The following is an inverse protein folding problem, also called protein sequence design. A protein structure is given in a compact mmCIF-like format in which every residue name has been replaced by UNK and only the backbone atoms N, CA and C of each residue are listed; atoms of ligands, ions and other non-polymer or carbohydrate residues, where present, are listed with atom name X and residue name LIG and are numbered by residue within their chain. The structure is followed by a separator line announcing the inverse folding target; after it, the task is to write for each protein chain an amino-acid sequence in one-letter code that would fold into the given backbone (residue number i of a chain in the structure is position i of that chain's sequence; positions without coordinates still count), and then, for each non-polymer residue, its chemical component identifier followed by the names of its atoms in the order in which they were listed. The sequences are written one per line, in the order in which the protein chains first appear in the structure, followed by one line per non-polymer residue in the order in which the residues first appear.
data_IF_407103308388
#
_entry.id   IF_407103308388
#
_cell.length_a   1.000
_cell.length_b   1.000
_cell.length_c   1.000
_cell.angle_alpha   90.00
_cell.angle_beta   90.00
_cell.angle_gamma   90.00
#
_symmetry.space_group_name_H-M   'P 1'
#
loop_
_entity.id
_entity.type
_entity.pdbx_description
1 polymer ?
#
# COMPACT_ATOMS: atom_id res chain seq x y z
N UNK A 1 29.13 -13.41 4.15
CA UNK A 1 29.48 -12.74 5.88
C UNK A 1 30.53 -11.35 5.31
N UNK A 2 31.18 -11.11 4.50
CA UNK A 2 31.95 -10.09 4.56
C UNK A 2 31.41 -8.64 3.55
N UNK A 3 30.40 -9.69 2.59
CA UNK A 3 29.46 -8.83 1.40
C UNK A 3 28.45 -8.17 1.89
N UNK A 4 27.72 -8.52 2.89
CA UNK A 4 26.87 -8.34 3.73
C UNK A 4 26.97 -7.09 4.61
N UNK A 5 27.72 -7.51 4.97
CA UNK A 5 28.62 -6.05 6.50
C UNK A 5 28.68 -4.75 5.39
N UNK A 6 29.09 -4.83 4.37
CA UNK A 6 29.79 -4.26 3.40
C UNK A 6 28.49 -3.35 3.23
N UNK A 7 27.60 -4.03 2.54
CA UNK A 7 26.16 -3.01 2.28
C UNK A 7 25.31 -3.03 3.34
N UNK A 8 25.53 -3.21 4.62
CA UNK A 8 24.63 -2.85 5.57
C UNK A 8 26.03 -1.26 6.11
N UNK A 9 26.82 -1.20 6.17
CA UNK A 9 27.68 0.05 6.26
C UNK A 9 27.51 0.95 5.33
N UNK A 10 27.57 0.51 4.09
CA UNK A 10 27.20 1.44 3.08
C UNK A 10 25.75 1.70 2.87
N UNK A 11 24.52 0.96 3.34
CA UNK A 11 23.33 1.59 3.88
C UNK A 11 23.55 2.92 5.18
N UNK A 12 23.86 2.31 6.21
CA UNK A 12 24.57 3.00 7.19
C UNK A 12 24.50 4.65 7.04
N UNK A 13 26.15 4.62 5.99
CA UNK A 13 26.33 5.78 5.56
C UNK A 13 25.39 6.60 4.44
N UNK A 14 24.66 5.98 3.68
CA UNK A 14 23.62 6.75 2.62
C UNK A 14 22.81 7.39 4.06
N UNK A 15 22.15 6.06 4.95
CA UNK A 15 20.93 6.74 5.82
C UNK A 15 21.68 8.06 6.70
N UNK A 16 22.85 8.09 7.18
CA UNK A 16 23.31 9.13 7.93
C UNK A 16 23.31 10.84 7.23
N UNK A 17 23.67 10.19 6.04
CA UNK A 17 23.33 11.32 4.71
C UNK A 17 21.90 12.43 4.70
N UNK A 18 21.12 10.85 4.64
CA UNK A 18 19.68 11.58 4.59
C UNK A 18 18.81 11.80 5.97
N UNK A 19 19.36 11.69 7.14
CA UNK A 19 19.01 12.13 8.39
C UNK A 19 19.41 13.70 8.91
N UNK A 20 20.09 13.66 8.25
CA UNK A 20 20.95 15.87 8.42
C UNK A 20 19.81 16.65 7.52
N UNK A 21 19.38 16.19 6.29
CA UNK A 21 18.56 17.42 5.84
C UNK A 21 16.65 16.98 5.93
N UNK A 22 16.10 15.88 6.56
CA UNK A 22 15.29 15.68 6.92
C UNK A 22 14.81 15.82 9.01
N UNK A 23 13.46 16.62 9.30
CA UNK A 23 13.29 16.83 10.50
C UNK A 23 13.67 16.03 11.93
N UNK A 24 12.55 14.66 11.10
CA UNK A 24 13.15 12.91 11.58
C UNK A 24 12.46 12.16 10.58
N UNK A 25 13.59 11.26 9.40
CA UNK A 25 13.40 10.69 9.00
C UNK A 25 13.91 9.09 9.97
N UNK A 26 12.36 8.25 10.23
CA UNK A 26 12.54 6.74 10.31
C UNK A 26 12.66 5.67 9.23
N UNK A 27 14.08 4.76 9.71
CA UNK A 27 14.35 3.94 8.99
C UNK A 27 13.90 2.88 9.51
N UNK A 28 12.93 1.84 9.17
CA UNK A 28 12.50 0.39 9.01
C UNK A 28 12.84 -0.50 8.04
N UNK A 29 13.81 -1.61 8.60
CA UNK A 29 14.07 -2.69 7.91
C UNK A 29 13.00 -4.01 8.11
N UNK A 30 12.26 -4.59 7.23
CA UNK A 30 11.81 -5.85 7.29
C UNK A 30 12.41 -7.16 6.26
N UNK A 31 12.64 -8.23 7.07
CA UNK A 31 13.07 -9.32 6.02
C UNK A 31 12.05 -10.57 6.26
N UNK A 32 11.41 -11.19 5.01
CA UNK A 32 10.65 -11.90 4.79
C UNK A 32 10.95 -13.13 4.07
N UNK A 33 10.65 -13.89 4.22
CA UNK A 33 10.74 -15.64 3.75
C UNK A 33 9.42 -16.34 3.59
N UNK A 34 8.95 -16.77 2.49
CA UNK A 34 7.84 -17.26 2.24
C UNK A 34 8.24 -18.87 2.04
N UNK A 35 7.67 -19.49 2.39
CA UNK A 35 7.54 -20.95 2.41
C UNK A 35 6.59 -21.76 1.60
N UNK A 36 6.40 -21.98 0.92
CA UNK A 36 5.53 -22.91 -0.02
C UNK A 36 5.70 -24.72 -0.44
N UNK A 37 4.71 -24.97 0.71
CA UNK A 37 4.93 -26.60 0.59
C UNK A 37 3.71 -26.70 -0.62
N UNK A 38 4.23 -27.14 -1.57
CA UNK A 38 3.04 -27.38 -2.54
C UNK A 38 2.93 -28.68 -2.94
N UNK A 39 2.76 -29.69 -2.68
CA UNK A 39 2.09 -31.02 -2.67
C UNK A 39 2.51 -31.97 -4.03
N UNK A 40 2.85 -30.96 -4.83
CA UNK A 40 2.67 -31.55 -6.60
C UNK A 40 3.99 -31.17 -6.95
N UNK A 41 4.85 -30.58 -6.36
CA UNK A 41 6.59 -30.93 -6.97
C UNK A 41 7.44 -31.14 -6.20
N UNK A 42 8.75 -31.19 -6.89
CA UNK A 42 10.12 -32.42 -6.59
C UNK A 42 10.61 -32.49 -5.44
N UNK A 43 10.79 -33.31 -4.69
CA UNK A 43 11.83 -33.18 -3.47
C UNK A 43 12.94 -32.30 -3.28
N UNK A 44 13.58 -31.91 -4.43
CA UNK A 44 15.16 -31.13 -4.65
C UNK A 44 14.74 -29.79 -4.62
N UNK A 45 13.74 -29.03 -3.90
CA UNK A 45 13.72 -27.92 -3.95
C UNK A 45 13.43 -27.73 -2.57
N UNK A 46 14.17 -26.71 -1.42
CA UNK A 46 13.57 -26.57 0.20
C UNK A 46 12.84 -25.99 0.33
N UNK A 47 11.83 -25.46 -0.52
CA UNK A 47 10.72 -25.08 -0.48
C UNK A 47 10.18 -24.02 -0.10
N UNK A 48 11.47 -22.94 -0.50
CA UNK A 48 11.48 -21.69 -0.32
C UNK A 48 10.97 -20.90 -1.86
N UNK A 49 9.81 -20.28 -1.57
CA UNK A 49 9.69 -19.55 -2.93
C UNK A 49 10.07 -18.24 -3.09
N UNK A 50 10.09 -17.05 -1.94
CA UNK A 50 10.61 -15.69 -2.30
C UNK A 50 10.88 -15.44 -0.69
N UNK A 51 12.13 -14.60 -1.08
CA UNK A 51 12.75 -14.00 0.11
C UNK A 51 12.60 -12.60 -0.71
N UNK A 52 12.37 -11.61 0.24
CA UNK A 52 12.70 -10.24 0.33
C UNK A 52 13.29 -9.45 1.59
N UNK A 53 14.31 -8.34 1.17
CA UNK A 53 14.77 -7.37 2.26
C UNK A 53 14.60 -6.44 1.64
N UNK A 54 13.55 -5.22 3.24
CA UNK A 54 12.88 -4.02 2.51
C UNK A 54 13.37 -3.08 3.31
N UNK A 55 13.59 -2.33 2.49
CA UNK A 55 13.91 -0.58 3.60
C UNK A 55 12.56 0.15 3.33
N UNK A 56 12.01 0.84 4.61
CA UNK A 56 11.06 1.60 4.20
C UNK A 56 12.19 2.85 5.28
N UNK A 57 11.85 4.03 4.39
CA UNK A 57 12.10 4.96 4.79
C UNK A 57 10.60 6.01 4.58
N UNK A 58 10.57 6.72 5.72
CA UNK A 58 9.17 7.23 6.25
C UNK A 58 9.81 8.86 7.08
N UNK A 59 9.66 9.84 6.42
CA UNK A 59 10.14 11.58 6.90
C UNK A 59 8.58 12.18 6.96
N UNK A 60 8.83 12.86 8.43
CA UNK A 60 8.24 14.20 8.10
C UNK A 60 8.91 15.37 7.93
N UNK A 61 8.70 16.01 6.15
CA UNK A 61 9.47 16.88 5.54
C UNK A 61 9.30 18.43 6.11
N UNK A 62 7.93 18.71 6.75
CA UNK A 62 7.27 19.74 7.21
C UNK A 62 6.39 19.35 8.40
N UNK A 63 5.89 20.63 8.86
CA UNK A 63 3.97 20.32 9.06
C UNK A 63 3.25 19.91 8.21
N UNK A 64 3.60 20.27 7.25
CA UNK A 64 2.34 19.94 5.78
C UNK A 64 2.45 18.95 5.02
N UNK A 65 3.97 18.59 4.89
CA UNK A 65 4.65 17.51 4.04
C UNK A 65 5.06 16.35 5.00
N UNK A 66 4.95 14.96 4.75
CA UNK A 66 5.54 13.71 4.71
C UNK A 66 5.59 12.85 3.13
N UNK A 67 7.19 12.56 3.40
CA UNK A 67 7.20 11.22 2.48
C UNK A 67 7.77 9.77 3.07
N UNK A 68 7.42 9.09 1.89
CA UNK A 68 7.80 7.52 2.23
C UNK A 68 8.47 6.70 0.66
N UNK A 69 9.13 6.19 1.05
CA UNK A 69 9.92 5.39 0.61
C UNK A 69 10.26 4.05 0.55
N UNK A 70 9.98 3.26 -0.19
CA UNK A 70 10.19 1.77 -0.06
C UNK A 70 11.20 1.10 -1.08
N UNK A 71 12.70 0.51 -0.44
CA UNK A 71 13.22 -0.23 -1.63
C UNK A 71 13.55 -1.49 -0.76
N UNK A 72 13.53 -2.40 -1.54
CA UNK A 72 13.61 -4.02 -1.80
C UNK A 72 14.46 -5.04 -2.69
N UNK A 73 15.14 -5.40 -2.14
CA UNK A 73 16.10 -6.87 -2.42
C UNK A 73 14.92 -7.84 -3.08
N UNK A 74 14.30 -8.22 -4.53
CA UNK A 74 13.66 -8.91 -4.90
C UNK A 74 14.76 -10.16 -5.08
N UNK A 75 14.41 -11.21 -4.71
CA UNK A 75 15.07 -12.80 -5.07
C UNK A 75 14.82 -13.30 -6.17
N UNK A 76 13.55 -12.96 -6.80
CA UNK A 76 12.94 -13.47 -8.18
C UNK A 76 13.62 -12.86 -8.94
N UNK A 77 14.02 -11.65 -9.18
CA UNK A 77 14.12 -10.82 -9.78
C UNK A 77 16.19 -10.85 -10.04
N UNK A 78 16.89 -11.29 -8.61
CA UNK A 78 17.98 -11.05 -7.99
C UNK A 78 18.49 -9.46 -7.89
N UNK A 79 17.50 -8.58 -8.15
CA UNK A 79 17.99 -7.23 -8.03
C UNK A 79 17.44 -6.43 -7.32
N UNK A 80 18.03 -5.00 -6.59
CA UNK A 80 17.13 -4.00 -5.50
C UNK A 80 16.38 -3.48 -6.83
N UNK A 81 15.07 -2.79 -6.05
CA UNK A 81 13.63 -2.08 -6.81
C UNK A 81 13.51 -1.53 -5.62
N UNK A 82 12.68 -0.16 -6.36
CA UNK A 82 12.12 0.72 -5.80
C UNK A 82 10.28 0.18 -5.45
N UNK A 83 9.82 -0.47 -4.18
CA UNK A 83 8.59 -1.22 -4.38
C UNK A 83 7.73 -0.15 -4.50
N UNK A 84 7.70 0.85 -3.50
CA UNK A 84 6.70 2.22 -3.18
C UNK A 84 7.57 3.37 -2.94
N UNK A 85 6.97 4.66 -3.44
CA UNK A 85 7.17 6.12 -2.69
C UNK A 85 5.95 6.74 -3.25
N UNK A 86 5.86 8.04 -1.94
CA UNK A 86 4.85 8.68 -1.75
C UNK A 86 4.81 9.94 -0.69
N UNK A 87 4.31 11.20 -1.54
CA UNK A 87 4.34 12.21 -0.91
C UNK A 87 2.63 12.54 -0.62
N UNK A 88 2.73 13.10 0.94
CA UNK A 88 1.66 13.35 1.31
C UNK A 88 1.40 14.69 2.05
N UNK A 89 0.64 15.46 1.14
CA UNK A 89 0.48 17.13 1.20
C UNK A 89 -0.92 16.90 2.53
N UNK A 90 -0.31 17.93 3.56
CA UNK A 90 -1.54 18.04 4.76
C UNK A 90 -2.08 19.54 4.55
N UNK A 91 -3.37 19.40 4.87
CA UNK A 91 -4.15 20.81 5.21
C UNK A 91 -4.98 20.72 6.12
N UNK A 92 -5.40 21.65 6.52
CA UNK A 92 -6.62 22.03 7.18
C UNK A 92 -8.38 21.13 6.75
N UNK A 93 -7.94 21.85 5.22
CA UNK A 93 -9.35 21.01 4.37
C UNK A 93 -9.10 19.69 4.36
N UNK A 94 -8.18 19.10 4.57
CA UNK A 94 -7.57 17.63 4.02
C UNK A 94 -6.18 17.21 3.85
N UNK A 95 -5.85 16.13 3.02
CA UNK A 95 -4.74 15.69 2.57
C UNK A 95 -4.84 14.98 1.09
N UNK A 96 -3.76 15.90 0.47
CA UNK A 96 -3.13 15.00 -0.92
C UNK A 96 -2.41 13.75 -0.72
N UNK A 97 -2.41 12.81 -1.17
CA UNK A 97 -0.89 11.54 -1.38
C UNK A 97 -0.97 11.53 -2.86
N UNK A 98 0.09 11.48 -3.32
CA UNK A 98 0.60 11.16 -4.43
C UNK A 98 1.73 10.51 -4.74
N UNK A 99 1.82 9.65 -5.77
CA UNK A 99 3.18 8.35 -5.28
C UNK A 99 2.60 6.96 -5.97
N UNK A 100 3.56 6.56 -5.98
CA UNK A 100 3.22 4.91 -6.18
C UNK A 100 3.33 3.82 -5.56
N UNK A 101 1.94 3.19 -4.79
CA UNK A 101 2.41 2.41 -3.38
C UNK A 101 0.89 0.91 -3.39
N UNK A 102 1.13 0.05 -2.37
CA UNK A 102 -0.12 -0.81 -2.45
C UNK A 102 -1.53 -0.28 -2.15
N UNK A 103 -1.91 0.48 -2.80
CA UNK A 103 -3.38 1.28 -2.58
C UNK A 103 -4.10 0.24 -2.29
N UNK A 104 -4.77 0.31 -1.18
CA UNK A 104 -6.00 -0.95 -0.40
C UNK A 104 -7.13 -0.73 -0.26
N UNK A 105 -8.28 -1.07 -1.33
CA UNK A 105 -9.52 -1.21 -1.11
C UNK A 105 -9.97 -1.71 -0.19
N UNK A 106 -9.41 -2.28 1.33
CA UNK A 106 -10.30 -3.23 2.06
C UNK A 106 -8.88 -2.77 3.30
N UNK A 107 -8.61 -1.58 3.84
CA UNK A 107 -7.87 -1.13 4.65
C UNK A 107 -8.28 -2.03 6.06
N UNK A 108 -8.91 -2.70 6.35
CA UNK A 108 -9.28 -3.44 7.36
C UNK A 108 -8.78 -4.52 7.51
N UNK A 109 -8.05 -5.03 6.35
CA UNK A 109 -7.49 -6.40 6.26
C UNK A 109 -6.06 -6.74 5.57
N UNK A 110 -5.09 -5.29 6.26
CA UNK A 110 -3.34 -5.33 6.02
C UNK A 110 -2.99 -6.67 6.20
N UNK A 111 -3.45 -7.56 7.38
CA UNK A 111 -2.83 -8.72 7.51
C UNK A 111 -3.02 -9.83 6.90
N UNK A 112 -4.22 -10.02 6.09
CA UNK A 112 -5.12 -10.97 5.33
C UNK A 112 -5.04 -10.50 4.41
N UNK A 113 -4.16 -10.90 3.74
CA UNK A 113 -4.33 -10.66 2.03
C UNK A 113 -5.05 -12.38 1.61
N UNK A 114 -6.11 -12.08 0.92
CA UNK A 114 -6.35 -13.59 0.19
C UNK A 114 -5.63 -13.19 -1.05
N UNK A 115 -5.49 -14.12 -1.92
CA UNK A 115 -4.93 -14.40 -3.23
C UNK A 115 -5.90 -14.03 -3.95
N UNK A 116 -5.77 -12.69 -4.98
CA UNK A 116 -6.66 -12.30 -5.91
C UNK A 116 -7.07 -10.63 -5.62
N UNK A 117 -8.20 -10.67 -4.38
CA UNK A 117 -8.89 -9.27 -4.23
C UNK A 117 -8.33 -8.28 -3.52
N UNK A 118 -7.13 -8.12 -3.26
CA UNK A 118 -6.99 -6.87 -2.61
C UNK A 118 -5.54 -5.88 -3.48
N UNK A 119 -5.88 -6.20 -4.75
CA UNK A 119 -5.09 -5.38 -5.81
C UNK A 119 -6.11 -4.80 -6.73
N UNK A 120 -6.42 -4.10 -6.56
CA UNK A 120 -7.36 -3.18 -7.63
C UNK A 120 -6.56 -2.75 -9.02
N UNK A 121 -4.91 -2.21 -8.09
CA UNK A 121 -4.44 -1.87 -9.35
C UNK A 121 -2.94 -1.67 -9.48
N UNK A 122 -1.80 -1.81 -10.69
CA UNK A 122 -0.64 -1.94 -10.77
C UNK A 122 0.26 -0.89 -9.74
N UNK A 123 1.30 -0.89 -9.55
CA UNK A 123 2.44 0.10 -9.15
C UNK A 123 3.12 1.66 -9.68
N UNK A 124 1.93 2.02 -10.82
CA UNK A 124 1.54 3.07 -11.10
C UNK A 124 1.55 4.60 -10.59
N UNK A 125 1.73 6.08 -11.29
CA UNK A 125 1.34 6.59 -10.25
C UNK A 125 -0.02 6.86 -10.01
N UNK A 126 0.00 7.30 -8.62
CA UNK A 126 -1.44 7.23 -7.84
C UNK A 126 -1.80 8.67 -7.17
N UNK A 127 -2.78 8.68 -6.69
CA UNK A 127 -3.56 10.13 -6.18
C UNK A 127 -4.56 10.07 -5.38
N UNK A 128 -4.78 10.00 -4.53
CA UNK A 128 -5.65 9.93 -3.04
C UNK A 128 -6.31 11.50 -2.45
N UNK A 129 -7.11 12.10 -2.96
CA UNK A 129 -7.58 12.79 -1.75
C UNK A 129 -8.51 12.43 -0.54
N UNK A 130 -8.22 12.93 0.62
CA UNK A 130 -9.01 12.76 1.41
C UNK A 130 -9.43 14.07 2.27
N UNK A 131 -10.78 14.09 2.53
CA UNK A 131 -11.62 15.28 2.74
C UNK A 131 -11.75 14.87 4.90
N UNK A 132 -11.84 15.18 5.84
CA UNK A 132 -12.24 15.05 6.45
C UNK A 132 -13.73 15.84 7.07
N UNK A 133 -14.85 15.07 7.08
CA UNK A 133 -15.82 15.75 7.47
C UNK A 133 -16.42 15.80 9.12
N UNK A 134 -15.71 15.30 9.90
CA UNK A 134 -15.65 15.37 11.30
C UNK A 134 -14.58 14.82 11.76
N UNK A 135 -14.38 14.31 13.12
CA UNK A 135 -12.80 13.61 13.66
C UNK A 135 -13.30 12.15 13.16
N UNK A 136 -14.58 11.50 12.92
CA UNK A 136 -14.91 9.98 12.84
C UNK A 136 -15.04 10.46 11.25
N UNK A 137 -15.78 11.07 10.66
CA UNK A 137 -16.50 10.67 9.06
C UNK A 137 -15.14 11.49 8.36
N UNK A 138 -15.34 11.20 7.07
CA UNK A 138 -13.87 11.17 6.12
C UNK A 138 -14.82 10.74 4.19
N UNK A 139 -14.31 12.12 3.51
CA UNK A 139 -14.55 11.17 1.75
C UNK A 139 -13.58 11.63 1.31
N UNK A 140 -13.22 10.53 0.31
CA UNK A 140 -11.68 10.34 -0.42
C UNK A 140 -11.91 10.32 -2.00
N UNK A 141 -11.22 10.32 -2.85
CA UNK A 141 -10.97 10.37 -4.31
C UNK A 141 -9.88 9.50 -4.32
N UNK A 142 -9.84 8.34 -5.03
CA UNK A 142 -8.84 7.80 -5.61
C UNK A 142 -8.55 8.06 -7.36
N UNK A 143 -7.62 8.26 -7.45
CA UNK A 143 -7.40 8.53 -9.33
C UNK A 143 -5.82 8.07 -9.40
N UNK A 144 -6.05 7.23 -10.70
CA UNK A 144 -4.83 6.11 -10.98
C UNK A 144 -4.77 6.74 -12.83
N UNK A 145 -4.24 7.77 -13.01
CA UNK A 145 -4.23 8.29 -14.87
C UNK A 145 -3.14 7.12 -15.56
N UNK A 146 -3.59 6.56 -16.36
CA UNK A 146 -2.57 5.51 -17.31
C UNK A 146 -2.80 6.61 -18.45
N UNK A 147 -1.73 7.35 -18.17
CA UNK A 147 -0.94 8.06 -19.71
C UNK A 147 -0.71 7.53 -20.96
N UNK A 148 -0.79 6.36 -20.86
CA UNK A 148 -0.56 5.62 -22.15
C UNK A 148 -1.12 5.40 -22.93
N UNK A 149 -2.80 5.16 -22.31
CA UNK A 149 -4.43 5.15 -22.77
C UNK A 149 -5.38 6.21 -22.91
N UNK A 150 -4.71 7.27 -22.60
CA UNK A 150 -5.95 8.69 -21.91
C UNK A 150 -7.23 7.76 -21.07
N UNK A 151 -6.47 6.75 -20.07
CA UNK A 151 -7.49 6.25 -19.59
C UNK A 151 -7.21 6.89 -18.02
N UNK A 152 -8.38 6.63 -17.42
CA UNK A 152 -8.24 7.17 -16.24
C UNK A 152 -8.96 5.97 -15.08
N UNK A 153 -8.73 5.72 -14.10
CA UNK A 153 -9.05 4.92 -12.98
C UNK A 153 -9.46 5.85 -11.98
N UNK A 154 -10.40 5.37 -11.15
CA UNK A 154 -10.84 6.61 -10.17
C UNK A 154 -12.44 5.42 -9.22
N UNK A 155 -11.81 6.16 -7.68
CA UNK A 155 -12.93 5.50 -6.99
C UNK A 155 -13.34 6.77 -5.90
N UNK A 156 -14.63 7.00 -5.54
CA UNK A 156 -15.12 7.91 -4.33
C UNK A 156 -15.41 6.69 -3.73
N UNK A 157 -14.80 7.91 -2.00
CA UNK A 157 -14.72 6.29 -0.74
C UNK A 157 -15.56 7.27 -0.10
N UNK A 158 -15.61 6.33 1.18
CA UNK A 158 -16.53 7.11 2.49
C UNK A 158 -16.53 6.84 3.47
N UNK A 159 -16.40 7.17 4.53
CA UNK A 159 -16.04 6.60 5.57
C UNK A 159 -16.30 6.94 7.02
N UNK A 160 -16.57 5.93 7.96
CA UNK A 160 -16.50 6.30 9.52
C UNK A 160 -15.91 5.61 9.92
N UNK A 161 -15.05 6.35 11.16
CA UNK A 161 -14.02 5.15 11.79
C UNK A 161 -13.97 6.71 13.37
N UNK A 162 -14.66 5.47 14.11
CA UNK A 162 -14.56 5.49 15.89
C UNK A 162 -13.99 4.41 16.40
N UNK A 163 -13.98 4.63 17.44
CA UNK A 163 -13.21 4.10 18.48
C UNK A 163 -13.88 2.62 18.55
N UNK A 164 -13.34 1.71 18.37
CA UNK A 164 -13.32 0.36 17.93
C UNK A 164 -13.75 -0.23 16.50
N UNK A 165 -14.32 0.68 16.12
CA UNK A 165 -14.91 0.12 15.22
C UNK A 165 -14.95 1.17 13.34
N UNK A 166 -15.52 0.52 12.31
CA UNK A 166 -15.49 1.51 11.51
C UNK A 166 -16.33 0.69 9.96
N UNK A 167 -16.65 1.60 8.93
CA UNK A 167 -16.95 0.84 7.70
C UNK A 167 -16.30 2.65 6.40
N UNK A 168 -16.50 1.27 5.67
CA UNK A 168 -16.12 2.30 4.45
C UNK A 168 -16.77 1.72 3.36
N UNK A 169 -17.49 2.97 2.36
CA UNK A 169 -17.85 2.41 1.04
C UNK A 169 -17.25 3.05 0.01
N UNK A 170 -17.03 2.22 -1.06
CA UNK A 170 -16.40 2.62 -2.48
C UNK A 170 -17.16 2.57 -3.56
N UNK A 171 -17.43 3.32 -4.59
CA UNK A 171 -17.95 3.24 -5.42
C UNK A 171 -16.93 3.90 -6.89
N UNK A 172 -16.10 2.98 -7.93
CA UNK A 172 -15.39 3.62 -8.77
C UNK A 172 -15.31 2.22 -9.92
N UNK A 173 -14.46 3.04 -10.79
CA UNK A 173 -14.22 2.18 -12.38
C UNK A 173 -12.98 1.42 -12.46
N UNK A 174 -13.27 0.72 -12.59
CA UNK A 174 -11.90 -0.55 -12.64
C UNK A 174 -11.20 -0.60 -14.31
N UNK A 175 -11.72 0.01 -15.00
CA UNK A 175 -10.99 0.13 -16.07
C UNK A 175 -11.89 0.63 -17.37
N UNK A 176 -11.66 2.12 -17.44
CA UNK A 176 -12.71 2.76 -18.60
C UNK A 176 -12.38 2.47 -20.13
N UNK A 177 -11.51 1.91 -20.52
CA UNK A 177 -11.76 0.96 -21.79
C UNK A 177 -12.83 -0.23 -22.06
N UNK A 178 -13.09 -0.87 -20.45
CA UNK A 178 -13.75 -1.52 -20.30
C UNK A 178 -15.20 -1.23 -19.99
N UNK A 179 -16.43 -1.56 -21.21
CA UNK A 179 -17.91 -1.19 -20.62
C UNK A 179 -18.75 -1.46 -18.98
N UNK A 180 -18.86 -1.01 -18.82
CA UNK A 180 -19.48 -1.43 -17.23
C UNK A 180 -18.75 -1.67 -16.05
N UNK A 181 -17.46 -1.42 -16.33
CA UNK A 181 -16.49 -1.84 -15.26
C UNK A 181 -16.59 -1.29 -13.53
N UNK A 182 -17.58 -0.59 -13.37
CA UNK A 182 -18.08 -0.42 -12.04
C UNK A 182 -17.96 -0.71 -11.33
N UNK A 183 -17.54 -0.69 -9.88
CA UNK A 183 -17.57 -1.40 -8.96
C UNK A 183 -18.40 -0.38 -7.59
N UNK A 184 -19.09 -1.58 -6.62
CA UNK A 184 -19.34 -1.04 -5.11
C UNK A 184 -18.71 -2.11 -4.56
N UNK A 185 -17.90 -1.50 -3.29
CA UNK A 185 -16.89 -1.92 -2.22
C UNK A 185 -17.59 -1.59 -1.09
N UNK A 186 -17.16 -2.51 -0.21
CA UNK A 186 -17.44 -2.34 1.41
C UNK A 186 -16.79 -2.75 2.32
N UNK A 187 -15.98 -2.31 3.15
CA UNK A 187 -15.19 -2.57 4.43
C UNK A 187 -16.03 -2.12 5.59
N UNK A 188 -16.08 -3.14 6.79
CA UNK A 188 -16.33 -3.07 8.32
C UNK A 188 -15.58 -3.92 8.80
N UNK A 189 -15.40 -2.87 9.90
CA UNK A 189 -14.37 -3.92 11.02
C UNK A 189 -14.38 -3.34 12.42
N UNK A 190 -14.81 -4.09 13.42
CA UNK A 190 -14.94 -3.76 15.24
C UNK A 190 -13.89 -4.33 15.43
N UNK A 191 -13.61 -3.98 16.61
CA UNK A 191 -12.22 -3.94 17.71
C UNK A 191 -12.48 -4.36 19.07
N UNK A 192 -12.32 -5.50 19.26
CA UNK A 192 -12.70 -6.47 20.34
C UNK A 192 -11.63 -6.77 21.48
N UNK A 193 -11.50 -5.82 21.85
CA UNK A 193 -9.68 -6.41 23.20
C UNK A 193 -8.91 -6.32 21.86
N UNK A 194 -8.55 -7.66 22.16
CA UNK A 194 -7.52 -8.59 21.26
C UNK A 194 -7.90 -8.65 19.57
N UNK A 195 -9.26 -8.61 19.72
CA UNK A 195 -9.70 -9.47 18.46
C UNK A 195 -10.03 -8.44 16.98
N UNK A 196 -10.21 -8.92 15.99
CA UNK A 196 -10.39 -7.41 15.36
C UNK A 196 -11.53 -8.39 14.39
N UNK A 197 -12.74 -8.23 14.02
CA UNK A 197 -13.33 -8.55 12.88
C UNK A 197 -14.02 -7.97 11.93
N UNK A 198 -14.03 -8.78 10.59
CA UNK A 198 -14.11 -7.74 9.48
C UNK A 198 -15.09 -8.24 8.73
N UNK A 199 -15.94 -8.04 8.05
CA UNK A 199 -16.85 -8.22 6.90
C UNK A 199 -16.28 -6.92 5.56
N UNK A 200 -16.05 -7.96 4.41
CA UNK A 200 -16.31 -7.01 3.30
C UNK A 200 -16.89 -7.55 2.27
N UNK A 201 -17.00 -6.97 1.13
CA UNK A 201 -17.57 -7.36 -0.23
C UNK A 201 -17.07 -6.21 -1.05
N UNK A 202 -17.54 -6.91 -2.32
CA UNK A 202 -16.97 -5.88 -3.56
C UNK A 202 -18.73 -6.77 -4.53
N UNK A 203 -19.26 -5.69 -4.87
CA UNK A 203 -19.64 -5.98 -5.78
C UNK A 203 -19.89 -5.22 -7.35
N UNK A 204 -19.07 -5.88 -8.71
CA UNK A 204 -18.45 -5.81 -9.66
C UNK A 204 -19.24 -6.75 -10.87
N UNK A 205 -19.87 -6.17 -11.94
CA UNK A 205 -20.84 -6.94 -12.70
C UNK A 205 -20.17 -7.73 -13.53
N UNK A 206 -20.88 -8.89 -14.35
CA UNK A 206 -20.43 -10.08 -14.45
C UNK A 206 -18.78 -10.15 -15.68
N UNK A 207 -18.03 -9.30 -15.41
CA UNK A 207 -16.77 -9.12 -15.82
C UNK A 207 -15.65 -9.46 -14.87
N UNK A 208 -16.03 -9.22 -13.38
CA UNK A 208 -14.69 -9.22 -12.51
C UNK A 208 -14.08 -10.95 -12.36
#
# INVERSE_FOLDING_TARGET
MKKLLVVLLAAMMVLSIAAVSMAAATVEGDWRVEWVQDDCKNNDDLGFNKYDLRFNFKGKVSDTVDAYLQIAYDSLKANVQMKEYKVTFKQSWGTLTAGSWDHKLFPSRVLLKPHGDNKVRDNDMQFVFNVPVSDAVYVGLFMDPDLTKDAMDWDIFGGYKGDGWGVELHYGEKDPAVKDSDYIAFDVYYKIDAFKLFVYGIDAGDGY
#
